data_IF_740196471935
#
_entry.id   IF_740196471935
#
_cell.length_a   1.000
_cell.length_b   1.000
_cell.length_c   1.000
_cell.angle_alpha   90.00
_cell.angle_beta   90.00
_cell.angle_gamma   90.00
#
_symmetry.space_group_name_H-M   'P 1'
#
loop_
_entity.id
_entity.type
_entity.pdbx_description
1 polymer ?
#
# COMPACT_ATOMS: atom_id res chain seq x y z
N UNK A 1 15.61 -3.97 12.49
CA UNK A 1 14.94 -4.44 13.91
C UNK A 1 16.10 -5.46 14.32
N UNK A 2 16.63 -6.07 14.21
CA UNK A 2 16.94 -6.78 14.89
C UNK A 2 18.45 -6.32 15.60
N UNK A 3 19.44 -5.58 14.82
CA UNK A 3 20.21 -4.58 15.45
C UNK A 3 19.30 -3.84 16.64
N UNK A 4 18.66 -3.56 16.43
CA UNK A 4 17.86 -2.30 17.56
C UNK A 4 17.61 -3.43 18.73
N UNK A 5 16.64 -4.52 18.76
CA UNK A 5 16.66 -5.08 19.89
C UNK A 5 18.08 -5.94 20.74
N UNK A 6 19.04 -6.12 19.68
CA UNK A 6 20.38 -6.96 20.41
C UNK A 6 20.92 -5.59 21.29
N UNK A 7 20.42 -4.28 21.45
CA UNK A 7 20.37 -3.09 21.80
C UNK A 7 19.56 -2.87 23.45
N UNK A 8 18.48 -3.91 23.64
CA UNK A 8 17.62 -3.64 24.29
C UNK A 8 16.75 -3.06 23.93
N UNK A 9 16.58 -2.47 23.25
CA UNK A 9 15.35 -1.29 22.66
C UNK A 9 14.28 -1.97 22.26
N UNK A 10 13.00 -1.93 22.65
CA UNK A 10 11.94 -2.87 22.26
C UNK A 10 10.61 -1.63 22.00
N UNK A 11 10.04 -1.70 21.02
CA UNK A 11 9.06 -1.24 20.19
C UNK A 11 7.90 -1.26 21.27
N UNK A 12 7.13 -0.39 21.49
CA UNK A 12 5.55 -0.17 22.09
C UNK A 12 4.15 -0.49 21.23
N UNK A 13 4.86 0.38 19.86
CA UNK A 13 4.25 -0.08 18.54
C UNK A 13 4.83 -0.32 17.30
N UNK A 14 4.40 -0.88 16.82
CA UNK A 14 4.73 -1.00 15.13
C UNK A 14 4.14 -0.33 14.22
N UNK A 15 4.50 0.23 13.07
CA UNK A 15 3.86 0.43 11.48
C UNK A 15 5.06 0.11 10.32
N UNK A 16 4.07 0.24 9.48
CA UNK A 16 4.79 0.42 8.13
C UNK A 16 4.17 0.81 7.08
N UNK A 17 4.29 1.56 6.19
CA UNK A 17 3.57 1.61 4.58
C UNK A 17 3.58 0.15 3.84
N UNK A 18 2.45 0.17 2.96
CA UNK A 18 2.31 -1.06 1.94
C UNK A 18 3.58 -2.00 2.83
N UNK A 19 4.68 -2.56 1.98
CA UNK A 19 5.89 -3.02 2.04
C UNK A 19 6.23 -3.19 3.37
N UNK A 20 6.50 -2.09 3.97
CA UNK A 20 6.58 -1.95 5.94
C UNK A 20 5.65 -2.64 6.14
N UNK A 21 4.50 -2.97 6.22
CA UNK A 21 3.21 -3.13 6.75
C UNK A 21 4.09 -4.69 7.39
N UNK A 22 4.13 -5.80 6.62
CA UNK A 22 5.18 -7.17 6.54
C UNK A 22 6.11 -7.11 7.71
N UNK A 23 6.72 -5.80 7.75
CA UNK A 23 7.43 -5.50 8.51
C UNK A 23 7.56 -5.20 9.90
N UNK A 24 6.34 -4.42 10.10
CA UNK A 24 5.28 -4.47 11.32
C UNK A 24 4.94 -5.68 11.96
N UNK A 25 4.02 -6.25 11.03
CA UNK A 25 3.77 -7.65 11.07
C UNK A 25 4.52 -8.97 11.72
N UNK A 26 5.95 -8.68 11.40
CA UNK A 26 6.85 -9.35 11.80
C UNK A 26 7.00 -9.26 13.01
N UNK A 27 7.55 -7.91 13.40
CA UNK A 27 8.14 -7.09 14.58
C UNK A 27 6.92 -7.54 15.51
N UNK A 28 5.70 -7.42 15.58
CA UNK A 28 4.82 -7.86 16.51
C UNK A 28 4.29 -9.11 16.48
N UNK A 29 4.98 -9.83 16.13
CA UNK A 29 4.97 -11.46 16.29
C UNK A 29 3.85 -12.52 15.85
N UNK A 30 3.45 -11.88 15.12
CA UNK A 30 2.16 -12.18 14.11
C UNK A 30 2.74 -13.51 13.17
N UNK A 31 3.62 -13.18 12.29
CA UNK A 31 4.22 -13.48 11.40
C UNK A 31 5.72 -14.21 11.24
N UNK A 32 6.29 -15.41 11.21
CA UNK A 32 7.44 -15.69 10.83
C UNK A 32 8.44 -14.87 9.82
N UNK A 33 9.77 -14.61 9.99
CA UNK A 33 10.37 -14.25 8.78
C UNK A 33 10.47 -14.90 8.09
N UNK A 34 10.53 -16.09 7.79
CA UNK A 34 10.74 -16.93 6.59
C UNK A 34 8.98 -17.21 6.27
N UNK A 35 8.26 -17.14 6.46
CA UNK A 35 6.99 -17.10 5.88
C UNK A 35 6.52 -15.82 5.17
N UNK A 36 6.97 -14.67 5.73
CA UNK A 36 7.20 -12.98 5.57
C UNK A 36 7.98 -12.77 4.55
N UNK A 37 8.95 -13.18 3.90
CA UNK A 37 9.81 -13.38 2.93
C UNK A 37 8.96 -14.44 1.95
N UNK A 38 8.35 -15.00 2.12
CA UNK A 38 7.76 -15.82 1.02
C UNK A 38 6.61 -15.25 0.58
N UNK A 39 5.48 -14.72 1.24
CA UNK A 39 5.06 -13.98 1.23
C UNK A 39 4.95 -12.84 0.42
N UNK A 40 5.66 -12.21 0.76
CA UNK A 40 6.60 -10.69 0.16
C UNK A 40 6.91 -11.08 -1.43
N UNK A 41 7.80 -12.06 -1.12
CA UNK A 41 8.47 -12.60 -3.17
C UNK A 41 6.95 -12.57 -3.86
N UNK A 42 6.35 -13.71 -3.14
CA UNK A 42 4.92 -13.89 -4.21
C UNK A 42 3.82 -12.52 -4.06
N UNK A 43 4.00 -11.53 -3.61
CA UNK A 43 3.10 -10.59 -3.83
C UNK A 43 3.88 -9.52 -4.48
N UNK A 44 5.27 -9.39 -4.96
CA UNK A 44 5.54 -9.04 -6.06
C UNK A 44 5.54 -9.63 -7.11
N UNK A 45 5.72 -10.92 -7.19
CA UNK A 45 5.27 -12.04 -8.52
C UNK A 45 3.94 -11.36 -8.86
N UNK A 46 2.93 -11.44 -8.30
CA UNK A 46 1.92 -11.38 -8.30
C UNK A 46 1.02 -9.65 -9.09
N UNK A 47 1.42 -9.37 -8.35
CA UNK A 47 1.18 -7.53 -8.65
C UNK A 47 2.77 -7.38 -9.85
N UNK A 48 3.06 -7.53 -10.54
CA UNK A 48 3.81 -7.98 -11.86
C UNK A 48 3.33 -8.23 -12.45
N UNK A 49 2.60 -9.88 -12.15
CA UNK A 49 1.94 -10.09 -13.62
C UNK A 49 0.55 -9.86 -13.84
N UNK A 50 -0.42 -9.28 -12.85
CA UNK A 50 -1.67 -9.01 -12.89
C UNK A 50 -1.58 -7.49 -14.06
N UNK A 51 -0.28 -6.82 -13.62
CA UNK A 51 -0.52 -5.37 -14.55
C UNK A 51 0.84 -5.30 -15.34
N UNK A 52 1.35 -6.12 -16.50
CA UNK A 52 3.09 -6.44 -16.77
C UNK A 52 3.09 -4.96 -17.32
N UNK A 53 1.93 -4.30 -18.23
CA UNK A 53 2.36 -2.68 -18.57
C UNK A 53 1.06 -1.90 -18.64
N UNK A 54 1.19 -1.05 -18.86
CA UNK A 54 0.17 0.24 -19.18
C UNK A 54 -0.21 0.30 -17.84
N UNK A 55 0.05 0.75 -16.43
CA UNK A 55 -0.37 1.02 -15.49
C UNK A 55 0.79 2.64 -14.95
N UNK A 56 0.20 3.04 -14.16
CA UNK A 56 1.14 4.25 -13.46
C UNK A 56 0.41 4.91 -12.73
N UNK A 57 1.90 6.11 -11.66
CA UNK A 57 1.73 6.37 -10.65
C UNK A 57 2.25 7.50 -10.67
N UNK A 58 1.23 8.61 -9.68
CA UNK A 58 1.79 10.14 -10.02
C UNK A 58 1.62 10.89 -8.57
N UNK A 59 3.04 11.22 -8.02
CA UNK A 59 2.84 11.57 -6.39
C UNK A 59 2.64 13.36 -7.04
N UNK A 60 1.20 14.06 -6.19
CA UNK A 60 0.00 15.18 -6.68
C UNK A 60 0.78 15.60 -5.19
N UNK A 61 1.69 16.95 -5.21
CA UNK A 61 2.26 18.06 -3.86
C UNK A 61 1.08 19.29 -3.80
N UNK A 62 0.51 19.58 -2.39
CA UNK A 62 0.00 20.59 -2.13
C UNK A 62 -1.28 20.89 -2.61
N UNK A 63 -1.82 20.22 -2.61
CA UNK A 63 -3.44 19.57 -2.63
C UNK A 63 -4.22 19.39 -1.47
N UNK A 64 -5.24 19.37 -1.19
CA UNK A 64 -6.32 18.45 -0.37
C UNK A 64 -6.91 17.42 -0.94
N UNK A 65 -6.98 16.26 -0.21
CA UNK A 65 -7.25 14.93 -0.55
C UNK A 65 -8.17 15.35 -1.23
N UNK A 66 -9.57 15.76 -0.97
CA UNK A 66 -11.33 15.64 -1.45
C UNK A 66 -10.88 16.41 -2.71
N UNK A 67 -10.24 17.53 -3.62
CA UNK A 67 -9.88 17.55 -4.30
C UNK A 67 -9.39 17.11 -5.54
N UNK A 68 -8.26 15.95 -5.10
CA UNK A 68 -8.07 15.13 -5.50
C UNK A 68 -8.50 13.78 -6.00
N UNK A 69 -9.25 13.75 -4.78
CA UNK A 69 -10.20 12.43 -5.06
C UNK A 69 -11.10 12.87 -6.14
N UNK A 70 -11.71 13.80 -6.02
CA UNK A 70 -13.05 14.35 -7.06
C UNK A 70 -12.18 14.64 -8.65
N UNK A 71 -10.92 14.47 -8.73
CA UNK A 71 -10.35 14.91 -9.97
C UNK A 71 -10.17 13.94 -10.32
N UNK A 72 -9.87 12.80 -9.67
CA UNK A 72 -9.50 11.22 -10.48
C UNK A 72 -11.34 10.37 -10.61
N UNK A 73 -12.01 10.74 -10.11
CA UNK A 73 -13.67 10.35 -10.39
C UNK A 73 -14.18 11.09 -11.55
N UNK A 74 -13.79 11.87 -12.25
CA UNK A 74 -14.23 12.87 -13.28
C UNK A 74 -13.28 12.72 -14.30
N UNK A 75 -12.66 11.75 -14.60
CA UNK A 75 -11.66 10.74 -15.65
C UNK A 75 -11.98 9.89 -16.19
N UNK A 76 -11.66 9.78 -17.33
CA UNK A 76 -12.75 8.68 -18.10
C UNK A 76 -11.21 7.43 -17.67
N UNK A 77 -11.71 6.09 -17.12
CA UNK A 77 -10.73 5.34 -17.27
C UNK A 77 -10.21 4.70 -15.86
N UNK A 78 -9.20 3.87 -15.76
CA UNK A 78 -9.28 3.32 -14.21
C UNK A 78 -8.10 4.70 -13.50
N UNK A 79 -8.38 5.36 -12.21
CA UNK A 79 -7.87 6.06 -11.94
C UNK A 79 -8.33 6.54 -10.27
N UNK A 80 -7.10 6.22 -9.21
CA UNK A 80 -7.80 6.37 -7.75
C UNK A 80 -6.38 6.92 -6.92
N UNK A 81 -6.85 7.62 -6.01
CA UNK A 81 -5.75 7.92 -5.08
C UNK A 81 -5.20 6.26 -4.09
N UNK A 82 -3.89 5.98 -4.43
CA UNK A 82 -3.15 4.82 -3.91
C UNK A 82 -2.95 5.49 -2.82
N UNK A 83 -1.80 6.35 -2.25
CA UNK A 83 -1.08 6.72 -0.81
C UNK A 83 -1.47 7.86 -0.41
N UNK A 84 -2.21 8.23 0.96
CA UNK A 84 -1.68 9.56 1.68
C UNK A 84 -1.25 9.31 2.45
N UNK A 85 0.47 9.86 2.05
CA UNK A 85 1.86 9.82 2.46
C UNK A 85 1.77 10.68 3.37
N UNK A 86 1.42 12.30 3.75
CA UNK A 86 1.50 13.15 4.76
C UNK A 86 0.37 14.09 3.98
N UNK A 87 -0.14 15.21 4.85
CA UNK A 87 -0.60 16.26 4.50
C UNK A 87 0.15 17.27 3.36
N UNK A 88 -0.33 16.91 2.46
CA UNK A 88 0.26 17.91 1.07
C UNK A 88 0.67 17.01 0.31
N UNK A 89 0.94 15.88 0.07
CA UNK A 89 1.42 14.83 -0.54
C UNK A 89 0.58 13.25 -0.89
N UNK A 90 -0.27 13.56 -1.60
CA UNK A 90 -1.36 11.94 -2.07
C UNK A 90 -0.59 11.68 -3.50
N UNK A 91 -0.51 10.37 -3.47
CA UNK A 91 -0.22 9.33 -4.88
C UNK A 91 -1.38 8.65 -5.37
N UNK A 92 -1.52 9.44 -6.85
CA UNK A 92 -2.32 8.76 -7.59
C UNK A 92 -1.99 7.28 -8.50
N UNK A 93 -2.83 6.65 -8.72
CA UNK A 93 -2.60 5.22 -9.72
C UNK A 93 -3.78 4.79 -10.59
N UNK A 94 -2.97 3.93 -11.48
CA UNK A 94 -4.33 3.31 -12.16
C UNK A 94 -3.71 2.90 -13.61
N UNK A 95 -4.25 3.05 -14.44
CA UNK A 95 -4.04 3.05 -15.98
C UNK A 95 -3.14 4.50 -16.48
N UNK A 96 -2.26 4.25 -17.04
CA UNK A 96 -1.41 5.38 -17.71
C UNK A 96 -1.93 6.54 -18.19
N UNK A 97 -3.01 6.63 -19.28
CA UNK A 97 -3.85 7.88 -19.83
C UNK A 97 -4.40 8.35 -18.78
N UNK A 98 -5.81 7.56 -17.90
CA UNK A 98 -6.22 7.90 -16.59
C UNK A 98 -5.26 9.13 -15.68
N UNK A 99 -4.23 8.50 -15.31
CA UNK A 99 -3.15 9.04 -14.36
C UNK A 99 -3.16 10.31 -15.05
N UNK A 100 -2.30 10.11 -15.97
CA UNK A 100 -1.73 11.40 -17.25
C UNK A 100 -2.80 12.36 -16.72
N UNK A 101 -4.10 12.15 -17.21
CA UNK A 101 -4.94 13.11 -17.40
C UNK A 101 -5.60 13.35 -16.06
N UNK A 102 -6.00 12.62 -15.17
CA UNK A 102 -5.76 13.51 -13.63
C UNK A 102 -4.60 14.34 -12.95
N UNK A 103 -3.69 13.88 -13.42
CA UNK A 103 -2.34 14.77 -13.11
C UNK A 103 -2.35 16.28 -14.22
N UNK A 104 -2.54 16.28 -14.83
CA UNK A 104 -3.02 17.21 -15.73
C UNK A 104 -4.65 18.31 -15.20
N UNK A 105 -5.40 17.99 -15.24
CA UNK A 105 -6.35 18.34 -14.10
C UNK A 105 -6.22 18.98 -12.72
N UNK A 106 -5.44 17.95 -12.36
CA UNK A 106 -5.00 18.50 -10.71
C UNK A 106 -3.68 19.69 -10.85
N UNK A 107 -2.75 19.78 -11.94
CA UNK A 107 -2.15 20.92 -11.65
C UNK A 107 -3.26 22.47 -12.59
N UNK A 108 -4.05 22.42 -13.21
CA UNK A 108 -4.85 23.55 -13.22
C UNK A 108 -5.78 23.37 -11.98
N UNK A 109 -6.28 22.68 -11.44
CA UNK A 109 -6.38 22.72 -10.27
C UNK A 109 -5.59 23.44 -8.69
N UNK A 110 -4.69 23.86 -9.77
CA UNK A 110 -3.12 24.37 -8.79
C UNK A 110 -2.61 23.39 -7.82
N UNK A 111 -2.34 22.38 -7.92
CA UNK A 111 -1.08 21.37 -7.77
C UNK A 111 0.15 21.71 -7.56
N UNK A 112 0.78 21.93 -6.53
CA UNK A 112 2.69 22.62 -6.56
C UNK A 112 3.14 21.98 -7.77
N UNK A 113 2.87 20.95 -7.51
CA UNK A 113 3.56 20.02 -7.99
C UNK A 113 2.98 18.27 -8.79
N UNK A 114 3.18 18.04 -9.84
CA UNK A 114 2.89 16.39 -10.33
C UNK A 114 4.30 16.03 -10.46
N UNK A 115 4.22 14.54 -9.85
CA UNK A 115 5.92 13.84 -10.48
C UNK A 115 5.49 12.90 -11.03
N UNK A 116 5.49 12.19 -12.03
CA UNK A 116 5.18 11.13 -12.25
C UNK A 116 6.52 10.09 -11.94
N UNK A 117 6.06 8.63 -11.41
CA UNK A 117 6.57 7.80 -10.29
C UNK A 117 7.45 7.02 -11.32
N UNK A 118 8.57 6.28 -10.97
CA UNK A 118 9.35 5.33 -12.08
C UNK A 118 9.12 3.75 -11.30
N UNK A 119 8.04 3.29 -11.60
CA UNK A 119 7.31 2.26 -10.93
C UNK A 119 6.80 1.04 -12.12
N UNK A 120 7.24 0.05 -11.82
CA UNK A 120 6.83 -1.29 -12.28
C UNK A 120 5.43 -1.24 -12.66
N UNK A 121 4.49 -0.45 -12.34
CA UNK A 121 3.12 -1.03 -12.14
C UNK A 121 2.18 0.18 -11.36
N UNK A 122 0.89 -0.25 -11.40
CA UNK A 122 -0.14 0.99 -11.15
C UNK A 122 -0.51 0.51 -9.13
N UNK A 123 0.85 0.47 -8.36
CA UNK A 123 0.10 -0.08 -7.35
C UNK A 123 -0.93 0.46 -6.07
N UNK A 124 -1.23 -0.04 -5.73
CA UNK A 124 -2.52 -0.01 -4.50
C UNK A 124 -3.78 0.50 -5.66
N UNK A 125 -3.90 -0.24 -6.82
CA UNK A 125 -4.98 0.49 -7.84
C UNK A 125 -5.97 -1.16 -7.74
N UNK A 126 -6.98 -0.92 -8.43
CA UNK A 126 -7.95 -1.88 -8.44
C UNK A 126 -7.71 -3.21 -9.25
N UNK A 127 -6.71 -2.23 -10.67
CA UNK A 127 -6.10 -3.27 -11.63
C UNK A 127 -5.11 -4.18 -10.84
N UNK A 128 -4.96 -4.48 -9.63
CA UNK A 128 -3.89 -5.12 -9.04
C UNK A 128 -5.66 -6.33 -8.03
N UNK A 129 -6.77 -6.27 -8.24
CA UNK A 129 -7.55 -6.71 -7.77
C UNK A 129 -7.33 -8.39 -7.38
N UNK A 130 -7.19 -9.41 -9.11
CA UNK A 130 -6.16 -10.40 -8.83
C UNK A 130 -5.22 -11.02 -8.53
N UNK A 131 -4.50 -9.81 -7.87
CA UNK A 131 -3.14 -10.50 -7.73
C UNK A 131 -3.63 -10.07 -5.68
N UNK A 132 -4.09 -9.63 -5.41
CA UNK A 132 -5.04 -9.25 -3.42
C UNK A 132 -5.54 -11.23 -3.58
N UNK A 133 -6.52 -11.23 -4.74
CA UNK A 133 -7.21 -12.67 -4.57
C UNK A 133 -5.97 -14.11 -4.08
N UNK A 134 -4.90 -13.71 -5.16
CA UNK A 134 -3.68 -15.05 -5.18
C UNK A 134 -3.16 -14.89 -4.02
N UNK A 135 -2.81 -13.75 -3.61
CA UNK A 135 -2.02 -13.49 -1.77
C UNK A 135 -3.01 -13.82 -1.06
N UNK A 136 -4.20 -13.99 -0.87
CA UNK A 136 -5.00 -14.36 0.29
C UNK A 136 -4.69 -15.68 0.01
N UNK A 137 -5.19 -16.20 -0.89
CA UNK A 137 -4.89 -17.67 -0.90
C UNK A 137 -3.55 -17.99 -0.35
N UNK A 138 -2.48 -17.62 -0.50
CA UNK A 138 -0.70 -18.02 0.45
C UNK A 138 -1.22 -17.50 1.03
N UNK A 139 -1.76 -16.86 1.78
CA UNK A 139 -1.64 -16.27 3.19
C UNK A 139 -2.71 -17.43 4.20
N UNK A 140 -3.46 -18.49 3.53
CA UNK A 140 -3.58 -19.98 3.95
C UNK A 140 -2.88 -20.45 4.31
N UNK A 141 -1.77 -20.79 3.96
CA UNK A 141 -0.74 -21.13 4.12
C UNK A 141 0.58 -21.10 5.19
N UNK A 142 -0.21 -19.75 5.64
CA UNK A 142 0.71 -19.06 6.70
C UNK A 142 0.16 -19.29 8.29
N UNK A 143 1.26 -19.61 8.81
CA UNK A 143 0.97 -19.52 10.47
C UNK A 143 0.57 -18.25 11.27
N UNK A 144 -0.26 -18.03 11.51
CA UNK A 144 -0.62 -16.54 12.36
C UNK A 144 -0.35 -16.92 13.98
N UNK A 145 0.06 -16.48 14.91
CA UNK A 145 0.74 -16.03 16.10
C UNK A 145 -0.31 -14.65 16.45
N UNK A 146 0.26 -14.90 18.03
CA UNK A 146 -0.83 -13.88 18.66
C UNK A 146 0.06 -12.54 18.91
N UNK A 147 -0.98 -11.59 18.51
CA UNK A 147 -0.04 -9.69 18.42
C UNK A 147 0.26 -9.69 19.82
N UNK A 148 1.66 -9.76 19.70
CA UNK A 148 2.97 -9.58 20.85
C UNK A 148 3.07 -7.97 21.25
N UNK A 149 2.64 -6.99 20.32
CA UNK A 149 3.15 -5.83 20.32
C UNK A 149 2.14 -5.02 19.11
N UNK A 150 1.49 -4.21 19.68
CA UNK A 150 0.04 -3.60 18.71
C UNK A 150 0.50 -3.07 17.21
N UNK A 151 0.25 -3.14 16.39
CA UNK A 151 0.68 -2.60 15.07
C UNK A 151 -0.49 -1.87 14.49
N UNK A 152 0.09 -0.68 13.92
CA UNK A 152 -1.10 -0.29 12.55
C UNK A 152 -1.25 -0.63 11.35
N UNK A 153 -2.47 -0.81 11.18
CA UNK A 153 -2.73 -1.86 9.74
C UNK A 153 -2.93 -0.20 8.83
N UNK A 154 -2.51 -0.73 7.37
CA UNK A 154 -3.02 0.30 6.38
C UNK A 154 -4.05 0.68 5.83
N UNK A 155 -5.03 -0.34 6.50
CA UNK A 155 -6.75 -0.07 5.97
C UNK A 155 -7.25 0.81 6.79
N UNK A 156 -7.33 0.71 7.83
CA UNK A 156 -7.88 1.49 8.85
C UNK A 156 -7.39 2.72 9.58
N UNK A 157 -6.01 2.61 9.25
CA UNK A 157 -4.81 3.14 10.40
C UNK A 157 -5.43 3.28 12.09
N UNK A 158 -6.20 1.78 12.13
CA UNK A 158 -5.94 1.13 13.68
C UNK A 158 -5.22 0.60 14.05
N UNK A 159 -5.11 0.28 15.21
CA UNK A 159 -3.96 -0.75 15.62
C UNK A 159 -4.95 -1.75 16.17
N UNK A 160 -4.13 -2.72 15.85
CA UNK A 160 -4.33 -4.35 15.67
C UNK A 160 -4.07 -4.50 16.92
N UNK A 161 -4.74 -5.22 17.64
CA UNK A 161 -3.62 -6.15 19.13
C UNK A 161 -4.30 -7.68 19.40
N UNK A 162 -4.92 -7.69 18.51
CA UNK A 162 -5.25 -9.36 18.22
C UNK A 162 -5.77 -10.22 16.72
N UNK A 163 -5.32 -11.20 16.67
CA UNK A 163 -5.55 -11.99 14.87
C UNK A 163 -7.32 -11.87 14.90
N UNK A 164 -8.44 -11.98 15.96
CA UNK A 164 -9.83 -11.54 15.30
C UNK A 164 -9.96 -10.40 14.25
N UNK A 165 -9.15 -9.31 14.60
CA UNK A 165 -9.28 -8.28 13.75
C UNK A 165 -8.19 -8.20 12.17
N UNK A 166 -7.16 -9.34 11.96
CA UNK A 166 -6.34 -9.47 11.09
C UNK A 166 -7.50 -10.11 9.33
N UNK A 167 -8.46 -9.74 9.24
CA UNK A 167 -9.06 -9.49 8.12
C UNK A 167 -7.78 -9.30 6.97
N UNK A 168 -7.51 -10.53 6.18
CA UNK A 168 -6.44 -10.17 4.91
C UNK A 168 -7.09 -8.99 4.16
N UNK A 169 -6.34 -7.47 4.23
CA UNK A 169 -6.86 -6.24 3.37
C UNK A 169 -7.51 -6.65 1.72
N UNK A 170 -7.97 -6.74 1.65
CA UNK A 170 -8.79 -6.58 0.12
C UNK A 170 -7.95 -5.88 -0.81
N UNK A 171 -6.85 -5.05 -0.53
CA UNK A 171 -6.90 -3.63 -1.25
C UNK A 171 -5.31 -3.56 -1.62
N UNK A 172 -4.49 -4.92 -1.28
CA UNK A 172 -3.40 -5.11 -1.65
C UNK A 172 -3.07 -5.59 -3.23
#
# INVERSE_FOLDING_TARGET
>A
MKAVETQGIQSDVNAGLSLGEYGAVIASGVMSLEDAFRVVRQRGIYMQEAVPAGGAMTAVLGLDAKIIEKACEEVEGIVSVANYNCPGQIVITGEEKAVDAAAEKLKEAGAKRTVKLNVSGPFHSKMLAGAGEKLAEELKNVELHDVKVPYLTNVTADYVTCLLYTSPSPRD
#
